data_IF_263161567318
#
_entry.id   IF_263161567318
#
_cell.length_a   1.000
_cell.length_b   1.000
_cell.length_c   1.000
_cell.angle_alpha   90.00
_cell.angle_beta   90.00
_cell.angle_gamma   90.00
#
_symmetry.space_group_name_H-M   'P 1'
#
loop_
_entity.id
_entity.type
_entity.pdbx_description
1 polymer ?
#
# COMPACT_ATOMS: atom_id res chain seq x y z
N UNK A 1 5.18 16.80 0.18
CA UNK A 1 7.04 16.81 0.20
C UNK A 1 7.29 16.40 1.08
N UNK A 2 7.31 16.86 1.97
CA UNK A 2 8.06 16.84 3.73
C UNK A 2 8.04 14.96 3.65
N UNK A 3 7.07 14.64 3.66
CA UNK A 3 6.22 13.55 4.03
C UNK A 3 7.16 12.29 3.83
N UNK A 4 7.41 12.51 2.01
CA UNK A 4 7.83 11.56 1.28
C UNK A 4 9.73 11.77 1.19
N UNK A 5 10.21 12.66 1.45
CA UNK A 5 12.19 12.89 1.98
C UNK A 5 12.23 12.83 3.29
N UNK A 6 11.22 12.66 4.34
CA UNK A 6 11.11 12.13 5.49
C UNK A 6 11.39 10.65 5.26
N UNK A 7 10.20 10.13 4.80
CA UNK A 7 10.55 8.75 5.19
C UNK A 7 11.43 8.35 4.22
N UNK A 8 11.82 8.94 3.09
CA UNK A 8 13.32 8.34 2.49
C UNK A 8 14.86 8.14 3.05
N UNK A 9 14.52 9.13 3.88
CA UNK A 9 16.13 9.40 4.59
C UNK A 9 16.13 8.52 6.01
N UNK A 10 14.90 7.36 6.42
CA UNK A 10 14.98 6.72 6.97
C UNK A 10 15.64 5.48 6.58
N UNK A 11 15.99 5.41 5.70
CA UNK A 11 16.51 4.27 4.61
C UNK A 11 17.55 4.68 4.40
N UNK A 12 18.52 5.83 3.99
CA UNK A 12 19.46 6.59 3.29
C UNK A 12 19.41 7.90 3.48
N UNK A 13 21.01 8.38 3.06
CA UNK A 13 21.48 9.93 3.20
C UNK A 13 20.83 10.49 2.00
N UNK A 14 20.33 11.24 1.63
CA UNK A 14 20.85 12.29 0.45
C UNK A 14 20.76 13.80 0.68
N UNK A 15 21.80 14.44 0.23
CA UNK A 15 22.05 15.99 0.04
C UNK A 15 21.39 16.82 -0.94
N UNK A 16 21.36 18.23 -0.16
CA UNK A 16 20.24 18.87 -1.22
C UNK A 16 19.70 18.85 -2.17
N UNK A 17 21.01 18.51 -3.38
CA UNK A 17 20.74 18.62 -4.69
C UNK A 17 20.16 17.27 -5.20
N UNK A 18 20.32 16.31 -4.13
CA UNK A 18 19.57 14.79 -4.66
C UNK A 18 18.04 15.29 -4.32
N UNK A 19 17.69 15.88 -3.06
CA UNK A 19 16.95 15.64 -2.76
C UNK A 19 15.79 16.70 -3.72
N UNK A 20 16.77 18.10 -3.99
CA UNK A 20 15.72 18.95 -4.79
C UNK A 20 15.93 17.85 -6.47
N UNK A 21 16.34 17.12 -7.19
CA UNK A 21 16.42 16.33 -7.80
C UNK A 21 15.32 15.31 -7.80
N UNK A 22 14.90 14.75 -6.65
CA UNK A 22 13.48 14.06 -6.06
C UNK A 22 12.42 14.77 -6.11
N UNK A 23 12.47 15.99 -5.61
CA UNK A 23 11.39 16.89 -5.67
C UNK A 23 10.76 17.31 -7.25
N UNK A 24 11.65 17.61 -8.48
CA UNK A 24 11.31 17.83 -9.44
C UNK A 24 10.56 16.52 -10.05
N UNK A 25 10.67 14.97 -9.99
CA UNK A 25 10.35 14.20 -10.04
C UNK A 25 9.07 13.67 -9.45
N UNK A 26 8.93 13.89 -8.10
CA UNK A 26 7.55 13.23 -7.65
C UNK A 26 6.13 14.38 -8.15
N UNK A 27 5.30 14.16 -8.61
CA UNK A 27 4.24 14.82 -8.54
C UNK A 27 2.73 14.83 -8.52
N UNK A 28 2.44 15.24 -7.58
CA UNK A 28 1.34 15.56 -7.01
C UNK A 28 -0.16 14.75 -7.70
N UNK A 29 -0.82 13.97 -7.15
CA UNK A 29 -1.86 13.35 -7.86
C UNK A 29 -3.01 13.47 -6.57
N UNK A 30 -4.42 13.64 -6.81
CA UNK A 30 -5.48 13.14 -6.01
C UNK A 30 -6.47 12.23 -6.76
N UNK A 31 -6.91 11.50 -5.55
CA UNK A 31 -7.91 10.14 -6.80
C UNK A 31 -9.35 10.26 -5.44
N UNK A 32 -10.16 10.56 -6.31
CA UNK A 32 -11.63 10.45 -5.31
C UNK A 32 -12.01 8.79 -4.21
N UNK A 33 -12.60 9.20 -3.70
CA UNK A 33 -13.09 8.02 -2.94
C UNK A 33 -13.60 6.74 -3.57
N UNK A 34 -13.35 5.42 -4.09
CA UNK A 34 -14.09 4.44 -4.74
C UNK A 34 -14.28 4.29 -6.42
N UNK A 35 -12.70 5.12 -6.55
CA UNK A 35 -12.15 5.02 -7.82
C UNK A 35 -10.16 3.64 -7.84
N UNK A 36 -10.85 3.52 -8.96
CA UNK A 36 -9.46 1.86 -9.13
C UNK A 36 -8.22 3.71 -10.01
N UNK A 37 -6.93 3.45 -8.85
CA UNK A 37 -6.00 4.16 -9.43
C UNK A 37 -4.98 2.95 -9.75
N UNK A 38 -5.34 1.48 -10.05
CA UNK A 38 -4.72 0.26 -11.22
C UNK A 38 -5.59 -0.59 -11.11
N UNK A 39 -5.94 -1.03 -12.47
CA UNK A 39 -6.51 -2.55 -12.57
C UNK A 39 -5.72 -3.27 -13.31
N UNK A 40 -6.44 -4.53 -12.68
CA UNK A 40 -5.89 -6.09 -13.61
C UNK A 40 -6.34 -5.97 -14.95
N UNK A 41 -5.00 -6.51 -15.33
CA UNK A 41 -4.91 -6.53 -16.59
C UNK A 41 -4.18 -5.80 -17.20
N UNK A 42 -3.66 -4.09 -16.39
CA UNK A 42 -2.61 -3.38 -16.71
C UNK A 42 -1.20 -3.82 -16.32
N UNK A 43 -0.50 -2.95 -17.30
CA UNK A 43 1.01 -2.80 -16.85
C UNK A 43 1.71 -1.80 -15.88
N UNK A 44 1.79 -2.07 -14.68
CA UNK A 44 2.06 -0.50 -13.65
C UNK A 44 3.69 0.02 -14.32
N UNK A 45 3.35 1.21 -14.15
CA UNK A 45 4.55 2.01 -14.58
C UNK A 45 5.09 3.35 -13.96
N UNK A 46 4.18 3.39 -12.73
CA UNK A 46 4.93 4.20 -11.56
C UNK A 46 4.29 3.14 -10.23
N UNK A 47 5.60 4.20 -9.15
CA UNK A 47 5.29 3.74 -8.14
C UNK A 47 4.88 4.89 -7.11
N UNK A 48 3.94 5.23 -5.99
CA UNK A 48 2.95 5.83 -5.62
C UNK A 48 3.65 5.78 -3.99
N UNK A 49 3.61 7.64 -3.37
CA UNK A 49 3.62 7.33 -1.96
C UNK A 49 2.11 8.89 -1.42
N UNK A 50 1.76 7.67 -0.41
CA UNK A 50 0.11 7.93 0.30
C UNK A 50 0.95 9.19 0.67
N UNK A 51 0.59 10.37 0.54
CA UNK A 51 0.37 11.53 1.95
C UNK A 51 -1.14 11.32 2.71
N UNK A 52 -2.44 11.37 1.96
CA UNK A 52 -3.53 11.61 2.78
C UNK A 52 -3.76 10.19 2.07
N UNK A 53 -4.89 9.69 2.70
CA UNK A 53 -5.96 8.53 2.33
C UNK A 53 -5.96 7.02 3.14
N UNK A 54 -6.80 6.14 2.53
CA UNK A 54 -6.09 4.73 2.59
C UNK A 54 -6.81 4.21 1.16
N UNK A 55 -5.61 3.97 0.71
CA UNK A 55 -5.87 2.87 -0.64
C UNK A 55 -6.27 1.16 -0.19
N UNK A 56 -6.57 0.40 -0.97
CA UNK A 56 -6.64 -1.19 -0.55
C UNK A 56 -6.13 -1.84 -1.97
N UNK A 57 -5.45 -2.88 -1.73
CA UNK A 57 -5.24 -3.75 -2.65
C UNK A 57 -6.64 -5.19 -2.88
N UNK A 58 -6.64 -5.23 -3.89
CA UNK A 58 -7.79 -6.35 -3.96
C UNK A 58 -7.82 -7.38 -5.00
N UNK A 59 -8.55 -8.61 -5.42
CA UNK A 59 -8.34 -9.47 -6.62
C UNK A 59 -9.52 -9.88 -6.36
N UNK A 60 -9.88 -10.60 -8.02
CA UNK A 60 -10.99 -11.61 -7.38
C UNK A 60 -10.47 -12.66 -7.94
N UNK A 61 -11.18 -13.46 -6.71
CA UNK A 61 -10.65 -15.15 -7.03
C UNK A 61 -11.79 -16.24 -8.48
N UNK A 62 -12.11 -17.18 -7.96
CA UNK A 62 -12.21 -18.34 -9.17
C UNK A 62 -13.57 -18.43 -9.23
N UNK A 63 -14.41 -17.91 -8.02
CA UNK A 63 -15.76 -17.81 -7.90
C UNK A 63 -16.18 -16.46 -7.92
N UNK A 64 -15.32 -15.19 -8.44
CA UNK A 64 -16.20 -13.96 -8.69
C UNK A 64 -15.87 -13.11 -7.40
N UNK A 65 -16.09 -13.27 -6.68
CA UNK A 65 -15.31 -13.04 -4.82
C UNK A 65 -14.44 -11.95 -5.13
N UNK A 66 -14.76 -10.90 -5.20
CA UNK A 66 -13.28 -9.77 -4.47
C UNK A 66 -13.07 -10.03 -3.33
N UNK A 67 -11.76 -10.30 -3.08
CA UNK A 67 -10.97 -10.36 -1.64
C UNK A 67 -10.04 -8.92 -1.66
N UNK A 68 -10.32 -8.96 -0.36
CA UNK A 68 -8.52 -7.74 0.21
C UNK A 68 -7.77 -8.42 0.65
N UNK A 69 -6.86 -8.08 -0.14
CA UNK A 69 -5.63 -8.70 0.54
C UNK A 69 -5.08 -7.75 1.39
N UNK A 70 -4.71 -6.59 1.23
CA UNK A 70 -4.54 -5.82 2.21
C UNK A 70 -4.68 -4.18 2.42
N UNK A 71 -4.79 -3.07 3.12
CA UNK A 71 -4.65 -1.82 2.97
C UNK A 71 -3.48 -1.23 3.16
N UNK A 72 -3.34 -0.07 2.54
CA UNK A 72 -2.04 0.93 2.81
C UNK A 72 -2.58 2.25 2.91
N UNK A 73 -2.18 2.97 4.35
CA UNK A 73 -2.60 4.26 4.77
C UNK A 73 -1.38 5.62 4.30
N UNK A 74 -1.71 6.38 5.07
CA UNK A 74 -0.45 7.24 5.23
C UNK A 74 1.12 7.09 5.09
N UNK A 75 2.04 7.79 4.57
CA UNK A 75 3.61 7.43 4.39
C UNK A 75 3.76 6.34 4.12
N UNK A 76 3.16 5.37 3.48
CA UNK A 76 3.54 4.19 2.45
C UNK A 76 3.94 4.32 1.11
N UNK A 77 4.52 3.64 0.45
CA UNK A 77 5.02 3.19 -0.90
C UNK A 77 3.79 2.30 -1.10
N UNK A 78 3.21 2.30 -2.36
CA UNK A 78 2.58 1.68 -3.14
C UNK A 78 2.91 1.27 -4.89
N UNK A 79 3.38 0.09 -4.66
CA UNK A 79 3.31 -0.66 -5.95
C UNK A 79 2.94 -2.23 -6.42
N UNK A 80 2.54 -2.65 -7.14
CA UNK A 80 2.77 -4.19 -7.82
C UNK A 80 4.21 -4.26 -7.96
N UNK A 81 5.32 -4.93 -7.09
CA UNK A 81 6.93 -4.65 -7.32
C UNK A 81 7.10 -5.68 -8.45
N UNK A 82 6.16 -6.65 -8.59
CA UNK A 82 6.45 -8.07 -9.86
C UNK A 82 6.31 -7.44 -10.85
N UNK A 83 4.58 -7.07 -11.19
CA UNK A 83 4.76 -6.31 -12.11
C UNK A 83 5.06 -5.20 -12.78
N UNK A 84 5.29 -4.71 -12.04
CA UNK A 84 6.35 -3.11 -12.49
C UNK A 84 7.81 -3.59 -12.69
N UNK A 85 8.60 -4.54 -12.27
CA UNK A 85 9.72 -4.71 -12.65
C UNK A 85 9.78 -5.77 -13.37
N UNK A 86 9.07 -6.54 -13.88
CA UNK A 86 8.97 -7.78 -15.26
C UNK A 86 8.14 -6.63 -16.47
N UNK A 87 7.69 -5.74 -16.06
CA UNK A 87 6.87 -5.18 -17.24
C UNK A 87 5.79 -6.27 -17.76
N UNK A 88 5.29 -6.61 -16.62
CA UNK A 88 3.70 -7.48 -17.07
C UNK A 88 2.46 -7.17 -16.21
N UNK A 89 1.58 -7.38 -16.99
CA UNK A 89 0.08 -7.42 -16.76
C UNK A 89 -0.04 -7.81 -14.99
N UNK A 90 -0.64 -6.65 -14.39
CA UNK A 90 -1.21 -7.30 -13.02
C UNK A 90 -2.01 -8.05 -12.66
N UNK A 91 -2.18 -8.82 -11.67
CA UNK A 91 -3.36 -9.41 -11.23
C UNK A 91 -4.44 -8.72 -10.32
N UNK A 92 -3.74 -7.51 -9.72
CA UNK A 92 -4.50 -7.18 -8.70
C UNK A 92 -5.18 -5.44 -9.05
N UNK A 93 -6.40 -4.85 -8.34
CA UNK A 93 -6.85 -4.22 -8.55
C UNK A 93 -5.88 -2.94 -7.01
N UNK A 94 -5.92 -1.58 -7.42
CA UNK A 94 -5.96 -0.72 -6.05
C UNK A 94 -6.46 0.25 -6.28
N UNK A 95 -7.46 0.36 -5.40
CA UNK A 95 -8.94 1.06 -5.13
C UNK A 95 -8.73 2.22 -3.79
N UNK A 96 -8.95 3.46 -4.24
CA UNK A 96 -9.22 4.48 -2.90
C UNK A 96 -10.27 4.45 -2.48
N UNK A 97 -10.55 4.10 -0.96
CA UNK A 97 -11.33 3.89 0.07
C UNK A 97 -11.43 4.93 0.56
N UNK A 98 -10.86 5.95 0.66
CA UNK A 98 -10.95 7.79 1.51
C UNK A 98 -10.85 8.37 -0.09
N UNK A 99 -10.94 9.89 0.06
CA UNK A 99 -10.10 10.72 -0.80
C UNK A 99 -8.64 10.60 -0.46
N UNK A 100 -7.99 10.39 -1.64
CA UNK A 100 -6.59 9.99 -1.42
C UNK A 100 -5.30 11.78 -2.18
N UNK A 101 -4.25 12.11 -1.52
CA UNK A 101 -3.72 12.42 -2.30
C UNK A 101 -2.36 11.64 -2.17
N UNK A 102 -1.87 11.76 -3.10
CA UNK A 102 -0.24 10.96 -3.18
C UNK A 102 0.51 11.59 -4.06
N UNK A 103 1.69 10.98 -4.08
CA UNK A 103 3.52 11.15 -4.77
C UNK A 103 3.24 10.21 -5.64
N UNK A 104 3.54 10.45 -7.52
CA UNK A 104 3.91 9.62 -8.10
C UNK A 104 5.48 10.32 -8.70
N UNK A 105 5.71 8.36 -9.13
CA UNK A 105 7.59 8.92 -9.16
C UNK A 105 7.14 7.65 -10.78
N UNK A 106 7.33 8.10 -12.10
CA UNK A 106 7.48 7.34 -13.17
C UNK A 106 8.57 6.25 -12.95
N UNK A 107 7.95 5.59 -14.30
CA UNK A 107 9.58 4.22 -14.12
C UNK A 107 10.62 4.77 -14.05
N UNK A 108 10.70 5.99 -15.55
CA UNK A 108 11.71 6.53 -16.32
C UNK A 108 12.33 7.50 -15.20
N UNK A 109 11.18 8.08 -14.29
CA UNK A 109 11.60 8.95 -13.02
C UNK A 109 12.80 8.19 -12.02
N UNK A 110 12.11 7.09 -12.06
CA UNK A 110 12.95 5.75 -10.71
C UNK A 110 14.14 5.64 -11.79
N UNK A 111 14.31 5.43 -13.16
CA UNK A 111 15.55 5.12 -13.56
C UNK A 111 16.83 6.32 -13.53
N UNK A 112 16.02 7.73 -13.99
CA UNK A 112 16.93 8.50 -13.27
C UNK A 112 17.95 8.81 -12.02
N UNK A 113 16.89 8.43 -11.45
CA UNK A 113 17.10 8.48 -9.59
C UNK A 113 18.08 7.91 -9.73
N UNK A 114 18.35 6.34 -9.99
CA UNK A 114 19.05 5.57 -9.85
C UNK A 114 20.56 5.81 -10.37
N UNK A 115 20.78 5.90 -11.72
CA UNK A 115 21.51 6.49 -12.29
C UNK A 115 22.37 7.77 -11.85
N UNK A 116 21.58 8.56 -11.25
CA UNK A 116 22.26 10.13 -10.80
C UNK A 116 22.49 10.16 -9.13
N UNK A 117 21.83 9.08 -8.57
CA UNK A 117 21.64 9.46 -6.79
C UNK A 117 22.44 8.12 -6.39
N UNK A 118 24.03 8.07 -5.83
CA UNK A 118 24.66 7.09 -5.40
C UNK A 118 24.18 6.54 -4.17
N UNK A 119 23.77 5.19 -4.57
CA UNK A 119 23.06 4.51 -3.06
C UNK A 119 21.53 4.83 -3.02
N UNK A 120 20.67 5.20 -4.21
CA UNK A 120 19.34 5.23 -4.27
C UNK A 120 18.67 3.62 -4.42
N UNK A 121 19.65 2.97 -5.18
CA UNK A 121 19.09 1.52 -5.32
C UNK A 121 19.10 1.11 -4.05
N UNK A 122 20.12 1.06 -3.14
CA UNK A 122 20.01 0.62 -1.51
C UNK A 122 19.25 0.81 -0.62
N UNK A 123 19.04 2.38 -0.97
CA UNK A 123 17.27 2.87 -0.22
C UNK A 123 16.34 1.89 -0.93
N UNK A 124 16.01 1.86 -1.96
CA UNK A 124 14.57 1.40 -2.59
C UNK A 124 14.50 0.17 -2.55
N UNK A 125 15.91 -0.62 -2.34
CA UNK A 125 15.85 -2.28 -1.97
C UNK A 125 15.67 -2.29 -0.66
N UNK A 126 15.92 -1.32 0.40
CA UNK A 126 15.89 -1.66 2.04
C UNK A 126 14.12 -0.68 2.10
N UNK A 127 13.78 0.26 1.41
CA UNK A 127 12.12 0.41 1.66
C UNK A 127 11.14 -1.15 1.00
N UNK A 128 11.84 -1.75 0.08
CA UNK A 128 10.88 -3.11 -0.76
C UNK A 128 11.27 -4.02 0.18
N UNK A 129 12.55 -4.13 0.65
CA UNK A 129 12.76 -5.74 2.01
C UNK A 129 11.83 -4.96 3.17
N UNK A 130 11.44 -3.89 3.45
CA UNK A 130 10.26 -3.32 4.87
C UNK A 130 9.01 -3.71 4.22
N UNK A 131 8.73 -3.35 2.63
CA UNK A 131 7.48 -3.62 2.53
C UNK A 131 7.01 -4.96 2.35
N UNK A 132 8.17 -6.52 1.87
CA UNK A 132 7.71 -7.54 1.85
C UNK A 132 7.82 -7.59 2.88
N UNK A 133 8.48 -7.48 4.19
CA UNK A 133 8.09 -7.81 5.52
C UNK A 133 6.97 -7.85 6.35
N UNK A 134 6.18 -6.62 6.16
CA UNK A 134 5.54 -6.09 6.32
C UNK A 134 4.25 -7.14 5.64
N UNK A 135 4.22 -7.46 4.42
CA UNK A 135 3.29 -8.38 3.85
C UNK A 135 3.40 -9.40 4.35
N UNK A 136 4.33 -10.48 4.52
CA UNK A 136 4.95 -11.80 5.20
C UNK A 136 4.00 -11.51 6.77
N UNK A 137 4.32 -10.88 7.37
CA UNK A 137 3.85 -10.53 8.57
C UNK A 137 2.57 -10.53 8.64
N UNK A 138 1.41 -10.56 7.84
CA UNK A 138 0.19 -9.69 7.76
C UNK A 138 -0.59 -11.25 7.16
N UNK A 139 0.22 -12.44 6.49
CA UNK A 139 -0.20 -13.56 5.95
C UNK A 139 -0.37 -14.60 7.22
N UNK A 140 1.15 -14.23 7.70
CA UNK A 140 1.18 -15.41 8.93
C UNK A 140 0.13 -15.79 10.06
N UNK A 141 -0.69 -15.08 10.53
CA UNK A 141 -1.83 -14.95 11.49
C UNK A 141 -2.86 -15.46 10.93
N UNK A 142 -3.32 -15.19 9.29
CA UNK A 142 -4.14 -15.87 8.80
C UNK A 142 -4.44 -17.40 8.75
N UNK A 143 -3.04 -17.62 8.57
CA UNK A 143 -2.98 -19.58 9.38
C UNK A 143 -3.24 -19.90 10.13
N UNK A 144 -3.32 -19.46 11.09
CA UNK A 144 -2.71 -19.85 12.93
C UNK A 144 -3.85 -19.14 13.53
N UNK A 145 -4.46 -17.99 13.63
CA UNK A 145 -5.27 -17.40 13.99
C UNK A 145 -6.52 -17.74 14.25
N UNK A 146 -7.45 -17.67 14.92
CA UNK A 146 -8.53 -16.98 14.94
C UNK A 146 -9.48 -15.67 14.51
N UNK A 147 -10.43 -16.25 13.76
CA UNK A 147 -11.31 -14.56 13.68
C UNK A 147 -11.34 -13.45 14.71
N UNK A 148 -11.11 -13.71 15.57
CA UNK A 148 -11.71 -12.56 17.14
C UNK A 148 -9.73 -12.00 16.98
N UNK A 149 -8.92 -13.32 17.15
CA UNK A 149 -7.57 -12.68 17.39
C UNK A 149 -7.14 -11.93 16.48
N UNK A 150 -7.55 -12.81 14.83
CA UNK A 150 -6.81 -11.72 13.59
C UNK A 150 -7.50 -9.88 14.05
N UNK A 151 -9.06 -10.08 14.36
CA UNK A 151 -9.41 -8.77 14.35
C UNK A 151 -8.63 -8.12 15.59
N UNK A 152 -8.35 -8.23 16.78
CA UNK A 152 -7.58 -8.08 17.75
C UNK A 152 -6.00 -7.51 17.54
N UNK A 153 -5.63 -8.01 16.75
CA UNK A 153 -4.23 -7.84 16.17
C UNK A 153 -3.92 -6.89 14.73
N UNK A 154 -5.34 -6.68 14.00
CA UNK A 154 -5.96 -5.96 13.04
C UNK A 154 -5.68 -4.40 13.94
N UNK A 155 -6.42 -4.48 15.23
CA UNK A 155 -6.87 -3.41 15.65
C UNK A 155 -5.52 -2.59 16.46
N UNK A 156 -4.37 -3.40 16.90
CA UNK A 156 -3.80 -3.51 17.62
C UNK A 156 -2.23 -2.76 16.02
N UNK A 157 -2.13 -3.25 15.42
CA UNK A 157 -1.14 -2.91 13.90
C UNK A 157 -1.59 -1.70 13.41
N UNK A 158 -2.68 -1.55 13.50
CA UNK A 158 -3.68 -0.74 12.82
C UNK A 158 -4.55 0.57 13.48
N UNK A 159 -4.53 0.95 14.64
CA UNK A 159 -5.21 1.54 15.40
C UNK A 159 -6.52 2.57 15.35
N UNK A 160 -5.80 3.15 13.82
CA UNK A 160 -6.26 4.29 13.16
C UNK A 160 -7.26 3.78 11.80
N UNK A 161 -6.94 2.90 11.41
CA UNK A 161 -7.74 2.31 10.30
C UNK A 161 -9.00 1.66 10.44
N UNK A 162 -9.36 1.36 11.34
CA UNK A 162 -10.17 0.15 11.57
C UNK A 162 -11.60 0.83 11.90
N UNK A 163 -11.45 2.51 11.90
CA UNK A 163 -12.80 3.18 11.59
C UNK A 163 -13.07 4.15 10.68
N UNK A 164 -11.71 3.64 9.95
CA UNK A 164 -11.80 4.63 7.97
C UNK A 164 -12.23 3.75 7.06
N UNK A 165 -12.02 2.56 7.48
CA UNK A 165 -12.37 1.26 6.60
C UNK A 165 -13.81 0.60 6.46
N UNK A 166 -14.51 0.31 5.14
CA UNK A 166 -15.66 -0.03 5.26
C UNK A 166 -15.87 -1.60 6.01
N UNK A 167 -16.55 -2.03 6.89
CA UNK A 167 -17.02 -2.94 7.32
C UNK A 167 -16.53 -4.31 6.29
N UNK A 168 -17.09 -4.18 5.16
CA UNK A 168 -17.00 -5.19 4.10
C UNK A 168 -15.88 -5.41 4.10
N UNK A 169 -15.03 -4.21 3.77
CA UNK A 169 -13.65 -4.59 3.25
C UNK A 169 -12.92 -4.71 3.64
N UNK A 170 -13.04 -4.67 5.73
CA UNK A 170 -12.62 -5.57 6.67
C UNK A 170 -12.56 -6.81 6.59
N UNK A 171 -14.46 -7.34 6.57
CA UNK A 171 -14.27 -8.80 6.90
C UNK A 171 -13.93 -9.37 6.11
N UNK A 172 -13.26 -8.84 4.58
CA UNK A 172 -12.67 -9.63 3.52
C UNK A 172 -11.13 -9.78 3.80
N UNK A 173 -10.95 -8.89 4.35
CA UNK A 173 -9.36 -8.63 4.60
C UNK A 173 -8.99 -9.65 6.03
N UNK A 174 -9.74 -9.78 6.35
CA UNK A 174 -10.17 -10.63 7.91
C UNK A 174 -10.36 -12.49 7.36
N UNK A 175 -10.82 -12.78 6.23
CA UNK A 175 -11.26 -14.05 5.73
C UNK A 175 -12.51 -14.35 5.89
N UNK A 176 -13.66 -13.42 6.53
CA UNK A 176 -14.91 -14.07 7.37
C UNK A 176 -15.71 -12.86 6.82
N UNK A 177 -16.99 -13.42 7.01
CA UNK A 177 -18.60 -12.55 7.06
C UNK A 177 -18.79 -11.31 7.42
N UNK A 178 -19.18 -10.56 7.06
CA UNK A 178 -19.50 -9.20 7.63
C UNK A 178 -20.10 -9.26 9.00
N UNK A 179 -21.25 -10.23 8.67
CA UNK A 179 -21.65 -10.32 9.76
C UNK A 179 -21.36 -11.10 11.38
N UNK A 180 -20.23 -11.92 10.96
CA UNK A 180 -19.34 -12.24 12.19
C UNK A 180 -18.34 -11.09 12.78
N UNK A 181 -17.76 -10.34 11.22
CA UNK A 181 -17.06 -9.35 12.46
C UNK A 181 -17.87 -8.09 13.12
N UNK A 182 -19.10 -8.61 12.87
CA UNK A 182 -20.10 -7.33 13.60
C UNK A 182 -20.48 -7.67 15.23
N UNK A 183 -20.27 -9.23 14.71
CA UNK A 183 -20.24 -9.81 16.03
C UNK A 183 -19.41 -10.32 17.06
N UNK A 184 -18.10 -9.97 16.35
CA UNK A 184 -16.89 -10.06 17.22
C UNK A 184 -16.47 -8.78 17.53
N UNK A 185 -17.16 -7.57 17.30
CA UNK A 185 -16.68 -6.07 17.62
C UNK A 185 -17.74 -5.91 19.08
N UNK A 186 -19.20 -6.28 19.03
CA UNK A 186 -20.14 -6.64 20.01
C UNK A 186 -19.56 -7.22 21.51
N UNK A 187 -18.61 -7.72 20.90
CA UNK A 187 -18.04 -9.20 22.03
C UNK A 187 -17.04 -8.11 22.82
N UNK A 188 -16.01 -7.30 22.03
CA UNK A 188 -15.12 -6.91 22.58
C UNK A 188 -15.07 -5.37 23.26
N UNK A 189 -16.41 -4.55 23.16
CA UNK A 189 -16.75 -3.23 23.70
C UNK A 189 -17.18 -3.85 25.27
#
# INVERSE_FOLDING_TARGET
>A
MEQLINYILQFGHLNQQQIELLKSKAIVKTIKKDTYYHEAGRIPREIIFLTEGIMRVCYYNNKGEEITKYFIDENNFLADVNSYNQGIPSTEYIQAITDCEYFVLSKTDMEELSMTIIGWDAIIAKITAKGLAEKVNRISPMLTEDAKERYLKFLSNFPTLANRIPLSYLASYLGITQSSLSRIRRTIR
#
